data_IF_285486760568
#
_entry.id   IF_285486760568
#
_cell.length_a   1.000
_cell.length_b   1.000
_cell.length_c   1.000
_cell.angle_alpha   90.00
_cell.angle_beta   90.00
_cell.angle_gamma   90.00
#
_symmetry.space_group_name_H-M   'P 1'
#
loop_
_entity.id
_entity.type
_entity.pdbx_description
1 polymer ?
#
# COMPACT_ATOMS: atom_id res chain seq x y z
N UNK A 1 -56.54 -20.96 -28.96
CA UNK A 1 -56.89 -21.67 -27.97
C UNK A 1 -55.38 -22.13 -26.87
N UNK A 2 -53.81 -21.41 -26.57
CA UNK A 2 -53.49 -22.36 -25.86
C UNK A 2 -54.01 -22.54 -24.24
N UNK A 3 -54.08 -23.36 -23.35
CA UNK A 3 -55.20 -23.66 -22.65
C UNK A 3 -54.46 -22.75 -21.59
N UNK A 4 -55.30 -22.28 -20.30
CA UNK A 4 -55.07 -21.13 -19.38
C UNK A 4 -53.98 -22.49 -18.68
N UNK A 5 -54.66 -23.89 -18.70
CA UNK A 5 -54.43 -24.89 -17.92
C UNK A 5 -52.83 -24.92 -17.77
N UNK A 6 -51.95 -24.86 -19.42
CA UNK A 6 -50.73 -24.97 -19.55
C UNK A 6 -50.11 -23.68 -18.98
N UNK A 7 -50.46 -22.50 -18.76
CA UNK A 7 -49.69 -21.45 -18.06
C UNK A 7 -49.91 -21.42 -16.66
N UNK A 8 -50.93 -21.93 -16.30
CA UNK A 8 -51.36 -22.46 -14.15
C UNK A 8 -49.91 -23.31 -14.59
N UNK A 9 -49.73 -24.63 -15.45
CA UNK A 9 -48.42 -25.69 -15.28
C UNK A 9 -47.60 -25.16 -15.23
N UNK A 10 -47.25 -23.92 -16.07
CA UNK A 10 -45.53 -23.02 -16.41
C UNK A 10 -45.34 -22.66 -14.67
N UNK A 11 -46.45 -22.17 -14.16
CA UNK A 11 -46.48 -20.71 -12.87
C UNK A 11 -45.88 -21.68 -11.85
N UNK A 12 -46.83 -22.97 -11.98
CA UNK A 12 -46.87 -23.88 -11.05
C UNK A 12 -45.17 -25.05 -10.87
N UNK A 13 -44.62 -25.22 -11.88
CA UNK A 13 -43.15 -25.90 -12.10
C UNK A 13 -42.32 -24.66 -11.37
N UNK A 14 -42.47 -23.48 -11.95
CA UNK A 14 -41.59 -22.32 -11.49
C UNK A 14 -42.04 -21.73 -9.69
N UNK A 15 -43.09 -22.31 -9.50
CA UNK A 15 -42.80 -22.17 -7.80
C UNK A 15 -42.24 -23.42 -7.47
N UNK A 16 -42.32 -24.71 -8.06
CA UNK A 16 -42.02 -25.85 -7.35
C UNK A 16 -40.27 -26.29 -7.58
N UNK A 17 -39.65 -25.42 -8.73
CA UNK A 17 -38.40 -24.94 -8.52
C UNK A 17 -37.86 -23.74 -7.62
N UNK A 18 -37.84 -24.26 -6.61
CA UNK A 18 -37.06 -23.60 -5.60
C UNK A 18 -35.84 -23.69 -5.93
N UNK A 19 -35.27 -22.63 -6.94
CA UNK A 19 -33.51 -22.59 -7.01
C UNK A 19 -33.40 -22.06 -5.30
N UNK A 20 -31.96 -23.04 -5.04
CA UNK A 20 -32.01 -22.75 -4.03
C UNK A 20 -30.93 -21.95 -3.99
N UNK A 21 -31.64 -20.36 -3.10
CA UNK A 21 -30.67 -19.30 -2.72
C UNK A 21 -29.87 -19.71 -2.04
N UNK A 22 -28.62 -19.23 -2.65
CA UNK A 22 -27.00 -19.63 -2.07
C UNK A 22 -27.09 -18.74 -0.91
N UNK A 23 -26.90 -19.63 0.15
CA UNK A 23 -26.85 -19.40 1.68
C UNK A 23 -25.47 -19.29 1.33
N UNK A 24 -25.09 -17.55 1.83
CA UNK A 24 -23.93 -17.23 1.94
C UNK A 24 -23.04 -17.98 2.68
N UNK A 25 -22.25 -18.98 2.08
CA UNK A 25 -21.38 -19.85 3.05
C UNK A 25 -20.55 -19.31 4.33
N UNK A 26 -21.47 -19.87 5.15
CA UNK A 26 -21.03 -20.04 6.68
C UNK A 26 -19.08 -19.71 6.86
N UNK A 27 -18.67 -18.85 7.94
CA UNK A 27 -17.21 -19.01 7.92
C UNK A 27 -17.00 -20.37 8.93
N UNK A 28 -15.75 -21.04 8.30
CA UNK A 28 -15.38 -22.06 8.89
C UNK A 28 -14.08 -21.99 8.88
N UNK A 29 -13.48 -22.69 9.97
CA UNK A 29 -12.37 -23.17 10.60
C UNK A 29 -10.97 -23.83 9.93
N UNK A 30 -10.30 -22.79 10.15
CA UNK A 30 -8.79 -22.76 9.06
C UNK A 30 -8.33 -24.36 9.23
N UNK A 31 -8.45 -25.28 8.63
CA UNK A 31 -7.31 -26.67 7.93
C UNK A 31 -6.34 -26.94 7.47
N UNK A 32 -6.23 -25.73 7.03
CA UNK A 32 -5.14 -25.46 6.27
C UNK A 32 -3.26 -25.93 7.13
N UNK A 33 -2.73 -26.98 7.51
CA UNK A 33 -1.87 -27.39 8.84
C UNK A 33 -0.91 -26.00 9.00
N UNK A 34 -0.17 -25.15 7.78
CA UNK A 34 1.01 -24.12 7.75
C UNK A 34 0.44 -22.97 8.30
N UNK A 35 -1.32 -22.57 8.16
CA UNK A 35 -1.94 -21.35 8.28
C UNK A 35 -2.45 -21.44 9.83
N UNK A 36 -2.51 -22.26 10.69
CA UNK A 36 -2.53 -22.82 12.15
C UNK A 36 -1.93 -21.20 12.69
N UNK A 37 -1.05 -21.17 12.22
CA UNK A 37 -0.79 -19.96 13.58
C UNK A 37 -0.68 -18.39 12.51
N UNK A 38 -1.75 -18.41 12.00
CA UNK A 38 -2.40 -16.77 11.39
C UNK A 38 -3.22 -16.65 12.58
N UNK A 39 -3.21 -14.96 12.64
CA UNK A 39 -3.86 -13.98 13.76
C UNK A 39 -4.96 -14.51 13.63
N UNK A 40 -5.63 -14.95 12.85
CA UNK A 40 -7.17 -15.23 12.88
C UNK A 40 -7.42 -16.69 12.32
N UNK A 41 -8.36 -17.51 12.86
CA UNK A 41 -8.87 -18.86 13.40
C UNK A 41 -9.93 -19.11 12.22
N UNK A 42 -10.94 -18.40 12.01
CA UNK A 42 -11.54 -18.93 10.76
C UNK A 42 -11.50 -17.96 9.32
N UNK A 43 -11.92 -18.93 8.56
CA UNK A 43 -11.63 -18.66 6.92
C UNK A 43 -13.13 -18.61 6.43
N UNK A 44 -13.41 -18.36 5.26
CA UNK A 44 -14.29 -18.81 3.80
C UNK A 44 -14.34 -18.67 2.63
N UNK A 45 -14.67 -20.38 2.29
CA UNK A 45 -14.59 -20.42 0.51
C UNK A 45 -15.69 -19.80 -0.25
N UNK A 46 -15.54 -19.57 -1.46
CA UNK A 46 -13.96 -19.67 -2.06
C UNK A 46 -12.95 -18.58 -2.07
N UNK A 47 -11.73 -19.24 -1.84
CA UNK A 47 -10.34 -18.03 -1.27
C UNK A 47 -10.10 -17.33 -2.34
N UNK A 48 -8.79 -16.61 -2.29
CA UNK A 48 -8.55 -15.65 -3.65
C UNK A 48 -8.36 -16.20 -5.50
N UNK A 49 -8.06 -17.23 -4.77
CA UNK A 49 -7.70 -18.24 -5.86
C UNK A 49 -8.49 -19.27 -6.50
N UNK A 50 -10.00 -19.15 -6.09
CA UNK A 50 -11.55 -19.30 -6.65
C UNK A 50 -11.59 -20.59 -6.12
N UNK A 51 -10.41 -21.66 -5.04
CA UNK A 51 -10.53 -22.41 -4.59
C UNK A 51 -12.04 -22.61 -3.73
N UNK A 52 -13.04 -23.77 -4.20
CA UNK A 52 -14.12 -23.87 -3.57
C UNK A 52 -14.27 -24.20 -2.64
N UNK A 53 -13.27 -25.49 -1.97
CA UNK A 53 -12.94 -26.16 -0.78
C UNK A 53 -11.62 -25.87 -0.14
N UNK A 54 -11.46 -25.66 1.31
CA UNK A 54 -9.93 -26.35 2.03
C UNK A 54 -9.25 -27.11 1.73
N UNK A 55 -9.78 -27.98 1.20
CA UNK A 55 -9.29 -29.64 0.72
C UNK A 55 -8.20 -29.06 -0.42
N UNK A 56 -9.00 -28.28 -1.45
CA UNK A 56 -8.22 -27.90 -2.66
C UNK A 56 -6.87 -26.89 -2.16
N UNK A 57 -7.65 -26.45 -1.17
CA UNK A 57 -6.30 -24.87 -1.03
C UNK A 57 -5.47 -25.54 -0.25
N UNK A 58 -5.61 -26.88 0.29
CA UNK A 58 -4.30 -27.64 1.01
C UNK A 58 -3.27 -28.01 -0.11
N UNK A 59 -3.77 -28.79 -1.33
CA UNK A 59 -3.13 -29.44 -1.97
C UNK A 59 -2.44 -28.18 -2.69
N UNK A 60 -3.11 -27.19 -3.17
CA UNK A 60 -2.56 -25.84 -4.17
C UNK A 60 -1.28 -25.31 -2.93
N UNK A 61 -1.40 -25.21 -1.71
CA UNK A 61 -0.82 -24.05 -1.03
C UNK A 61 0.48 -25.17 -0.71
N UNK A 62 0.55 -26.69 -0.47
CA UNK A 62 1.66 -27.32 0.21
C UNK A 62 2.70 -27.45 -0.91
N UNK A 63 2.53 -27.10 -2.15
CA UNK A 63 3.79 -26.74 -3.51
C UNK A 63 4.90 -25.91 -2.44
N UNK A 64 4.66 -24.52 -1.29
CA UNK A 64 5.16 -23.86 -1.13
C UNK A 64 6.13 -23.74 0.47
N UNK A 65 5.56 -24.85 0.42
CA UNK A 65 6.11 -25.54 1.53
C UNK A 65 8.23 -25.23 1.73
N UNK A 66 8.59 -25.95 0.67
CA UNK A 66 9.79 -25.85 0.14
C UNK A 66 10.54 -24.69 0.41
N UNK A 67 9.50 -23.68 -0.27
CA UNK A 67 9.74 -22.25 -0.29
C UNK A 67 9.90 -21.46 0.80
N UNK A 68 9.19 -21.57 1.69
CA UNK A 68 8.60 -21.12 3.07
C UNK A 68 9.54 -21.93 4.19
N UNK A 69 10.18 -22.57 3.64
CA UNK A 69 11.76 -23.35 4.40
C UNK A 69 13.02 -23.18 4.34
N UNK A 70 13.17 -22.18 3.49
CA UNK A 70 14.02 -20.91 2.84
C UNK A 70 14.46 -19.77 3.53
N UNK A 71 12.94 -19.60 4.46
CA UNK A 71 12.87 -18.23 5.31
C UNK A 71 13.46 -16.91 4.52
N UNK A 72 12.63 -17.44 3.20
CA UNK A 72 13.32 -15.66 2.05
C UNK A 72 12.50 -14.63 2.04
N UNK A 73 11.74 -14.89 2.94
CA UNK A 73 10.64 -13.62 3.23
C UNK A 73 9.87 -13.95 4.94
N UNK A 74 9.65 -12.62 5.97
CA UNK A 74 8.83 -13.05 6.81
C UNK A 74 7.75 -13.23 6.79
N UNK A 75 7.35 -12.22 5.58
CA UNK A 75 5.75 -12.20 5.01
C UNK A 75 5.14 -13.02 4.28
N UNK A 76 5.93 -14.30 3.20
CA UNK A 76 5.87 -15.05 2.83
C UNK A 76 4.57 -16.34 3.47
N UNK A 77 4.85 -16.30 4.76
CA UNK A 77 3.26 -17.36 5.43
C UNK A 77 2.02 -16.62 5.24
N UNK A 78 2.42 -15.16 5.59
CA UNK A 78 1.37 -14.42 6.11
C UNK A 78 0.53 -13.90 4.72
N UNK A 79 1.23 -13.38 3.53
CA UNK A 79 0.69 -13.77 2.49
C UNK A 79 0.16 -14.76 1.96
N UNK A 80 0.68 -15.98 2.17
CA UNK A 80 -0.05 -17.13 1.18
C UNK A 80 -1.03 -17.03 1.85
N UNK A 81 -0.85 -17.58 3.05
CA UNK A 81 -2.21 -17.62 4.29
C UNK A 81 -3.45 -16.70 3.97
N UNK A 82 -3.61 -15.71 3.38
CA UNK A 82 -4.05 -14.39 3.42
C UNK A 82 -4.94 -14.54 1.77
N UNK A 83 -4.19 -15.44 1.09
CA UNK A 83 -4.59 -15.64 -0.05
C UNK A 83 -5.38 -16.92 -0.22
N UNK A 84 -4.92 -18.30 0.33
CA UNK A 84 -5.36 -19.18 0.52
C UNK A 84 -6.67 -19.73 1.24
N UNK A 85 -6.64 -18.70 2.84
CA UNK A 85 -7.46 -18.82 3.77
C UNK A 85 -7.90 -17.67 4.27
N UNK A 86 -8.37 -16.92 3.41
CA UNK A 86 -8.81 -15.57 3.83
C UNK A 86 -9.18 -15.09 5.14
N UNK A 87 -9.50 -14.19 6.25
CA UNK A 87 -10.10 -14.11 7.02
C UNK A 87 -11.32 -13.83 6.97
N UNK A 88 -12.15 -14.76 7.47
CA UNK A 88 -13.63 -14.22 7.69
C UNK A 88 -13.83 -13.17 8.79
N UNK A 89 -14.93 -11.99 8.24
CA UNK A 89 -15.36 -11.06 8.42
C UNK A 89 -16.61 -10.67 8.06
N UNK A 90 -17.69 -10.39 9.29
CA UNK A 90 -18.75 -10.19 9.26
C UNK A 90 -19.45 -9.08 7.93
N UNK A 91 -18.02 -8.42 7.90
CA UNK A 91 -18.43 -7.18 6.44
C UNK A 91 -18.16 -7.58 5.46
N UNK A 92 -17.57 -8.29 5.19
CA UNK A 92 -16.94 -8.82 3.39
C UNK A 92 -17.46 -10.46 3.57
N UNK A 93 -18.77 -10.74 3.31
CA UNK A 93 -19.38 -12.32 3.52
C UNK A 93 -19.26 -12.61 1.95
N UNK A 94 -19.19 -11.57 1.30
CA UNK A 94 -19.34 -11.96 -0.71
C UNK A 94 -17.73 -12.18 -1.33
N UNK A 95 -16.96 -11.06 -0.66
CA UNK A 95 -15.64 -11.34 -1.25
C UNK A 95 -14.78 -10.89 0.04
N UNK A 96 -13.74 -11.85 0.21
CA UNK A 96 -13.03 -11.59 1.36
C UNK A 96 -11.58 -10.73 1.82
N UNK A 97 -11.07 -10.13 2.23
CA UNK A 97 -10.34 -8.92 2.45
C UNK A 97 -9.11 -9.47 2.05
N UNK A 98 -8.76 -8.73 0.62
CA UNK A 98 -7.55 -9.57 0.52
C UNK A 98 -5.72 -8.86 1.38
N UNK A 99 -5.15 -9.44 0.83
CA UNK A 99 -3.93 -8.66 1.59
C UNK A 99 -3.37 -7.26 0.67
N UNK A 100 -2.77 -6.26 1.82
CA UNK A 100 -2.50 -5.17 0.89
C UNK A 100 -1.42 -5.89 -0.11
N UNK A 101 -1.29 -5.25 -0.99
CA UNK A 101 -0.07 -4.99 -2.26
C UNK A 101 1.50 -5.14 -1.65
N UNK A 102 1.72 -3.86 -0.73
CA UNK A 102 2.79 -4.10 -0.02
C UNK A 102 3.10 -5.43 0.47
N UNK A 103 2.50 -5.98 0.85
CA UNK A 103 2.77 -7.63 1.83
C UNK A 103 3.09 -8.47 0.76
N UNK A 104 2.61 -8.48 -0.44
CA UNK A 104 3.20 -9.45 -1.72
C UNK A 104 4.12 -8.69 -2.44
N UNK A 105 4.15 -7.75 -2.34
CA UNK A 105 5.64 -6.95 -3.18
C UNK A 105 6.51 -7.51 -1.78
N UNK A 106 6.83 -7.89 -1.07
CA UNK A 106 7.48 -8.28 0.12
C UNK A 106 8.03 -9.51 0.09
N UNK A 107 7.10 -10.31 0.10
CA UNK A 107 7.30 -11.73 -0.38
C UNK A 107 7.86 -12.43 -1.42
N UNK A 108 7.15 -11.58 -2.60
CA UNK A 108 7.71 -11.94 -3.74
C UNK A 108 9.54 -11.06 -4.23
N UNK A 109 9.49 -9.98 -3.47
CA UNK A 109 11.23 -9.57 -3.47
C UNK A 109 11.92 -10.46 -2.85
N UNK A 110 11.94 -11.17 -1.44
CA UNK A 110 12.24 -12.20 -0.90
C UNK A 110 12.63 -13.60 -1.48
N UNK A 111 11.91 -13.92 -2.63
CA UNK A 111 11.06 -15.26 -2.60
C UNK A 111 11.18 -15.75 -4.31
N UNK A 112 11.25 -14.52 -5.01
CA UNK A 112 11.32 -14.64 -6.67
C UNK A 112 12.90 -15.49 -6.70
N UNK A 113 13.20 -14.67 -6.52
CA UNK A 113 15.13 -14.69 -7.07
C UNK A 113 15.61 -16.14 -6.33
N UNK A 114 14.41 -16.81 -5.17
CA UNK A 114 14.83 -18.13 -4.57
C UNK A 114 14.22 -19.31 -5.75
N UNK A 115 12.86 -19.11 -5.97
CA UNK A 115 12.12 -19.82 -7.22
C UNK A 115 13.50 -19.73 -8.39
N UNK A 116 13.68 -18.74 -8.64
CA UNK A 116 14.35 -18.85 -10.86
C UNK A 116 15.47 -19.74 -10.50
N UNK A 117 16.10 -19.27 -9.18
CA UNK A 117 17.34 -20.45 -8.77
C UNK A 117 17.06 -21.78 -9.25
N UNK A 118 15.44 -22.29 -8.78
CA UNK A 118 15.36 -23.93 -9.25
C UNK A 118 14.19 -23.88 -10.42
N UNK A 119 14.41 -22.95 -11.26
CA UNK A 119 13.53 -22.84 -12.97
C UNK A 119 12.26 -22.57 -12.97
N UNK A 120 11.61 -22.04 -11.40
CA UNK A 120 10.24 -21.70 -11.23
C UNK A 120 10.02 -20.02 -11.00
N UNK A 121 8.49 -19.86 -11.45
CA UNK A 121 8.41 -18.11 -11.74
C UNK A 121 7.40 -17.87 -10.99
N UNK A 122 7.42 -16.74 -10.38
CA UNK A 122 6.12 -16.51 -9.33
C UNK A 122 5.27 -16.34 -9.79
N UNK A 123 3.83 -17.11 -9.78
CA UNK A 123 2.64 -17.83 -10.38
C UNK A 123 2.31 -16.29 -10.48
N UNK A 124 1.43 -16.36 -11.71
CA UNK A 124 0.39 -14.71 -12.01
C UNK A 124 -1.04 -15.08 -11.32
N UNK A 125 -1.00 -15.86 -10.45
CA UNK A 125 -2.42 -15.75 -9.70
C UNK A 125 -1.91 -15.34 -8.17
N UNK A 126 -0.84 -15.48 -8.11
CA UNK A 126 -0.17 -14.61 -7.28
C UNK A 126 0.22 -12.73 -7.16
N UNK A 127 0.27 -12.52 -8.81
CA UNK A 127 0.78 -11.22 -8.92
C UNK A 127 -0.05 -9.70 -7.87
N UNK A 128 1.07 -9.29 -7.49
CA UNK A 128 0.70 -8.06 -6.67
C UNK A 128 -0.06 -6.74 -7.61
N UNK A 129 -0.02 -7.11 -8.39
CA UNK A 129 -0.63 -5.91 -9.59
C UNK A 129 -2.14 -5.73 -9.35
N UNK A 130 -2.87 -6.80 -9.10
CA UNK A 130 -4.22 -7.27 -8.61
C UNK A 130 -4.90 -6.45 -7.46
N UNK A 131 -3.53 -6.70 -7.19
CA UNK A 131 -4.05 -6.15 -4.76
C UNK A 131 -4.14 -4.93 -4.87
N UNK A 132 -5.42 -4.82 -3.47
CA UNK A 132 -5.65 -3.18 -3.35
C UNK A 132 -4.24 -2.49 -2.46
N UNK A 133 -4.11 -1.46 -2.78
CA UNK A 133 -3.23 -0.30 -1.87
C UNK A 133 -4.41 0.25 -0.63
N UNK A 134 -3.67 0.17 0.14
CA UNK A 134 -3.99 0.58 1.28
C UNK A 134 -4.85 2.01 1.46
N UNK A 135 -4.36 3.22 0.82
CA UNK A 135 -4.60 4.34 0.66
C UNK A 135 -5.58 4.41 0.19
N UNK A 136 -6.17 3.17 -0.82
CA UNK A 136 -7.45 2.69 -2.02
C UNK A 136 -8.63 1.75 -2.17
N UNK A 137 -8.30 1.10 -0.72
CA UNK A 137 -9.28 0.41 -0.56
C UNK A 137 -8.82 -0.66 0.94
N UNK A 138 -9.77 -1.57 1.20
CA UNK A 138 -9.76 -2.17 2.89
C UNK A 138 -9.16 -3.58 2.31
N UNK A 139 -7.71 -3.70 2.95
CA UNK A 139 -6.55 -5.12 2.81
C UNK A 139 -5.82 -5.35 4.25
N UNK A 140 -5.41 -6.29 4.58
CA UNK A 140 -4.95 -6.94 5.48
C UNK A 140 -2.99 -6.49 5.78
N UNK A 141 -2.42 -6.44 6.46
CA UNK A 141 -1.20 -6.88 6.43
C UNK A 141 -0.88 -7.33 8.25
N UNK A 142 0.40 -7.88 8.49
CA UNK A 142 0.53 -8.57 9.20
C UNK A 142 0.48 -7.73 10.73
N UNK A 143 0.92 -6.39 10.58
CA UNK A 143 1.10 -5.22 11.62
C UNK A 143 -0.14 -4.77 11.88
N UNK A 144 -1.08 -5.38 11.48
CA UNK A 144 -3.14 -4.68 11.77
C UNK A 144 -3.74 -5.95 12.72
N UNK A 145 -3.06 -6.67 13.10
CA UNK A 145 -3.10 -7.82 14.00
C UNK A 145 -2.90 -8.30 15.40
N UNK A 146 -1.10 -7.83 15.12
CA UNK A 146 -0.53 -7.86 16.46
C UNK A 146 -1.00 -6.25 17.40
N UNK A 147 -1.97 -6.60 18.17
CA UNK A 147 -1.64 -5.30 19.22
C UNK A 147 -1.69 -6.39 20.91
N UNK A 148 -0.81 -6.36 21.64
CA UNK A 148 -0.62 -6.56 22.96
C UNK A 148 0.08 -7.46 23.78
N UNK A 149 1.46 -6.89 24.39
CA UNK A 149 2.07 -7.59 25.37
C UNK A 149 3.79 -7.88 24.69
N UNK A 150 4.87 -7.72 25.50
CA UNK A 150 5.93 -7.47 24.83
C UNK A 150 6.57 -8.68 25.77
N UNK A 151 7.93 -9.13 26.70
CA UNK A 151 9.15 -8.35 25.93
C UNK A 151 10.40 -9.05 25.37
N UNK A 152 11.17 -8.37 24.73
CA UNK A 152 12.69 -8.99 24.27
C UNK A 152 13.28 -10.32 23.91
N UNK A 153 13.81 -10.13 22.67
CA UNK A 153 14.69 -11.29 22.23
C UNK A 153 15.73 -10.23 21.09
N UNK A 154 17.11 -10.49 21.24
CA UNK A 154 17.82 -8.98 20.67
C UNK A 154 17.92 -9.74 19.46
N UNK A 155 17.82 -8.31 18.59
CA UNK A 155 18.53 -7.99 17.24
C UNK A 155 19.03 -8.83 16.65
N UNK A 156 18.35 -9.00 15.80
CA UNK A 156 19.32 -9.53 13.98
C UNK A 156 19.16 -7.80 13.31
N UNK A 157 20.61 -7.44 13.22
CA UNK A 157 21.14 -6.35 12.70
C UNK A 157 21.02 -6.61 11.27
N UNK A 158 20.08 -5.98 10.34
CA UNK A 158 20.21 -5.37 8.72
C UNK A 158 21.07 -5.20 7.91
N UNK A 159 22.10 -4.92 9.08
CA UNK A 159 23.55 -4.79 8.39
C UNK A 159 24.59 -6.14 7.92
N UNK A 160 23.40 -7.07 8.09
CA UNK A 160 24.29 -8.07 7.60
C UNK A 160 23.65 -9.20 6.36
N UNK A 161 23.59 -8.63 5.72
CA UNK A 161 23.64 -9.18 3.98
C UNK A 161 24.73 -9.35 3.84
N UNK A 162 25.75 -9.95 4.43
CA UNK A 162 27.13 -10.44 3.72
C UNK A 162 27.14 -11.20 1.83
N UNK A 163 27.51 -9.73 1.42
CA UNK A 163 28.20 -11.10 0.38
C UNK A 163 29.05 -11.85 0.86
N UNK A 164 28.52 -13.23 0.19
CA UNK A 164 29.14 -14.90 0.07
C UNK A 164 29.48 -14.43 -1.58
N UNK A 165 30.34 -13.74 -1.80
CA UNK A 165 30.84 -13.79 -3.44
C UNK A 165 31.17 -15.68 -3.42
N UNK A 166 31.04 -16.79 -3.76
CA UNK A 166 31.50 -17.75 -4.28
C UNK A 166 32.27 -18.09 -5.76
N UNK A 167 33.78 -17.92 -5.23
CA UNK A 167 34.75 -17.46 -6.13
C UNK A 167 34.53 -17.95 -7.80
N UNK A 168 33.49 -19.08 -8.02
CA UNK A 168 33.56 -19.67 -9.06
C UNK A 168 33.37 -19.85 -10.02
N UNK A 169 31.74 -18.68 -10.18
CA UNK A 169 31.04 -18.43 -11.54
C UNK A 169 31.06 -16.86 -11.90
N UNK A 170 31.54 -16.81 -13.52
CA UNK A 170 31.36 -15.42 -13.89
C UNK A 170 29.96 -15.34 -14.48
N UNK A 171 29.36 -13.47 -14.06
CA UNK A 171 27.83 -13.46 -14.18
C UNK A 171 27.71 -13.18 -15.82
N UNK A 172 27.43 -13.81 -16.33
CA UNK A 172 26.59 -13.44 -17.65
C UNK A 172 25.80 -12.19 -17.58
N UNK A 173 26.28 -10.97 -17.94
CA UNK A 173 24.88 -9.93 -18.21
C UNK A 173 23.90 -10.09 -19.52
N UNK A 174 22.98 -10.77 -19.08
CA UNK A 174 22.18 -10.67 -20.21
C UNK A 174 20.72 -11.34 -19.71
N UNK A 175 20.39 -10.83 -18.80
CA UNK A 175 18.54 -10.18 -18.72
C UNK A 175 18.22 -9.35 -17.62
N UNK A 176 17.63 -8.63 -18.56
CA UNK A 176 17.72 -7.16 -18.04
C UNK A 176 16.12 -6.69 -17.67
N UNK A 177 15.63 -7.98 -16.53
CA UNK A 177 14.34 -7.62 -15.79
C UNK A 177 14.52 -7.36 -14.41
N UNK A 178 15.21 -8.15 -13.58
CA UNK A 178 15.98 -8.24 -12.13
C UNK A 178 16.41 -6.96 -12.02
N UNK A 179 16.05 -5.88 -11.65
CA UNK A 179 16.88 -4.49 -10.69
C UNK A 179 16.45 -5.00 -9.46
N UNK A 180 17.50 -5.75 -8.57
CA UNK A 180 17.66 -6.15 -7.33
C UNK A 180 17.08 -4.55 -6.53
N UNK A 181 17.10 -4.67 -4.79
CA UNK A 181 17.06 -4.32 -4.06
C UNK A 181 18.60 -3.28 -4.02
N UNK A 182 19.24 -2.76 -4.63
CA UNK A 182 20.57 -2.17 -5.21
C UNK A 182 20.86 -1.58 -6.06
N UNK A 183 19.95 -1.03 -6.55
CA UNK A 183 19.86 -0.29 -8.10
C UNK A 183 18.80 0.67 -8.26
N UNK A 184 19.14 1.30 -7.21
CA UNK A 184 18.63 3.47 -7.04
C UNK A 184 17.47 3.16 -7.41
N UNK A 185 16.29 3.54 -6.20
CA UNK A 185 15.09 4.22 -6.53
C UNK A 185 15.27 5.73 -7.51
N UNK A 186 14.28 5.64 -8.08
CA UNK A 186 14.70 6.22 -9.20
C UNK A 186 13.91 7.26 -8.84
N UNK A 187 14.19 8.20 -8.30
CA UNK A 187 13.10 9.16 -7.57
C UNK A 187 12.62 10.39 -8.71
N UNK A 188 11.38 10.21 -9.41
CA UNK A 188 11.11 11.93 -10.29
C UNK A 188 11.22 12.88 -9.27
N UNK A 189 12.00 13.80 -10.09
CA UNK A 189 12.59 15.04 -9.12
C UNK A 189 11.12 15.85 -10.09
N UNK A 190 10.26 16.43 -9.39
CA UNK A 190 9.26 17.26 -9.74
C UNK A 190 9.60 18.56 -9.93
N UNK A 191 9.79 19.36 -10.48
CA UNK A 191 10.18 20.55 -10.61
C UNK A 191 9.13 21.50 -10.43
N UNK A 192 9.87 22.33 -9.33
CA UNK A 192 9.54 23.81 -9.03
C UNK A 192 9.24 24.61 -9.78
N UNK A 193 7.73 24.70 -10.01
CA UNK A 193 7.20 25.72 -11.06
C UNK A 193 5.90 26.09 -10.77
N UNK A 194 4.91 27.52 -11.13
CA UNK A 194 3.95 27.82 -10.86
C UNK A 194 2.77 26.76 -11.37
N UNK A 195 2.73 26.35 -12.64
CA UNK A 195 1.93 25.41 -12.98
C UNK A 195 1.84 23.95 -12.08
N UNK A 196 3.21 23.66 -12.11
CA UNK A 196 3.23 22.46 -11.15
C UNK A 196 2.03 22.53 -9.75
N UNK A 197 2.20 23.77 -9.09
CA UNK A 197 2.10 24.32 -7.98
C UNK A 197 0.61 24.41 -7.73
N UNK A 198 -0.37 24.90 -8.90
CA UNK A 198 -1.55 24.98 -9.40
C UNK A 198 -1.76 23.76 -9.74
N UNK A 199 -1.54 22.92 -9.89
CA UNK A 199 -1.83 21.57 -10.51
C UNK A 199 -2.17 20.36 -9.10
N UNK A 200 -1.26 20.52 -8.33
CA UNK A 200 -1.26 19.78 -7.56
C UNK A 200 -1.68 19.71 -6.12
N UNK A 201 -2.14 20.93 -6.19
CA UNK A 201 -2.98 21.10 -4.92
C UNK A 201 -2.21 20.46 -3.31
N UNK A 202 -1.37 21.35 -2.90
CA UNK A 202 -0.46 20.92 -2.01
C UNK A 202 -0.95 21.83 -0.97
N UNK A 203 -1.27 20.60 0.22
CA UNK A 203 -2.04 21.07 1.63
C UNK A 203 -0.90 21.79 2.39
N UNK A 204 0.51 21.36 2.21
CA UNK A 204 1.58 22.04 3.24
C UNK A 204 2.24 22.57 2.32
N UNK A 205 3.07 23.98 2.51
CA UNK A 205 4.03 24.11 2.17
C UNK A 205 5.23 25.09 3.30
N UNK A 206 6.80 23.87 3.83
CA UNK A 206 7.40 24.68 4.46
C UNK A 206 8.65 24.80 4.36
N UNK A 207 8.67 25.88 4.79
CA UNK A 207 11.25 25.62 4.92
C UNK A 207 11.22 24.80 6.16
N UNK A 208 11.86 23.83 6.05
CA UNK A 208 12.62 23.17 7.18
C UNK A 208 13.61 22.47 6.89
N UNK A 209 14.19 22.30 7.78
CA UNK A 209 15.90 21.63 8.20
C UNK A 209 15.96 20.05 8.30
N UNK A 210 16.59 19.51 7.33
CA UNK A 210 16.69 18.28 8.07
C UNK A 210 17.46 17.74 8.68
N UNK A 211 16.86 16.95 10.17
CA UNK A 211 17.36 16.20 11.20
C UNK A 211 18.69 15.10 10.83
N UNK A 212 17.39 14.45 11.02
CA UNK A 212 17.79 13.19 10.34
C UNK A 212 16.43 12.48 9.76
N UNK A 213 16.81 10.96 9.17
CA UNK A 213 15.66 10.43 8.27
C UNK A 213 15.98 9.12 9.50
N UNK A 214 15.08 8.71 9.79
CA UNK A 214 14.37 7.75 11.13
C UNK A 214 13.53 6.77 10.38
N UNK A 215 14.22 5.45 10.27
CA UNK A 215 13.72 4.01 9.83
C UNK A 215 13.53 3.57 10.60
N UNK A 216 11.74 3.58 10.94
CA UNK A 216 11.23 3.32 12.65
C UNK A 216 10.99 1.61 12.09
N UNK A 217 11.43 1.12 13.60
CA UNK A 217 11.41 -0.65 12.94
C UNK A 217 9.91 -0.90 12.67
N UNK A 218 9.13 0.25 12.34
CA UNK A 218 7.52 -0.59 11.59
C UNK A 218 7.50 -0.27 9.85
N UNK A 219 9.01 -0.32 9.30
CA UNK A 219 8.83 0.31 8.04
C UNK A 219 7.86 1.34 7.67
N UNK A 220 7.44 2.40 8.77
CA UNK A 220 7.05 3.92 8.89
C UNK A 220 8.54 4.82 8.54
N UNK A 221 9.23 4.77 7.47
CA UNK A 221 10.21 5.92 6.78
C UNK A 221 10.01 7.17 7.38
N UNK A 222 10.54 7.92 8.11
CA UNK A 222 9.96 9.67 8.54
C UNK A 222 11.45 10.48 8.54
N UNK A 223 11.13 11.32 7.55
CA UNK A 223 12.27 12.44 8.23
C UNK A 223 11.83 13.43 9.12
N UNK A 224 13.34 13.45 10.12
CA UNK A 224 12.27 14.47 10.91
C UNK A 224 13.39 15.50 10.49
N UNK A 225 12.56 16.84 10.62
CA UNK A 225 12.83 17.95 9.85
C UNK A 225 12.24 19.03 11.14
N UNK A 226 12.81 20.28 11.28
CA UNK A 226 12.97 21.39 12.12
C UNK A 226 12.48 22.48 11.32
N UNK A 227 10.63 22.70 11.70
CA UNK A 227 10.22 23.43 10.32
C UNK A 227 10.78 25.21 10.89
N UNK A 228 11.32 25.82 9.75
CA UNK A 228 11.29 27.51 9.98
C UNK A 228 10.75 28.09 9.75
N UNK A 229 10.18 28.17 8.35
CA UNK A 229 9.00 29.06 8.42
C UNK A 229 7.66 27.51 7.43
N UNK A 230 6.70 28.56 7.52
CA UNK A 230 5.51 27.72 6.69
C UNK A 230 4.73 28.67 6.35
N UNK A 231 4.79 28.28 5.11
CA UNK A 231 4.15 29.34 3.56
C UNK A 231 2.53 29.11 3.60
N UNK A 232 2.55 28.11 3.49
CA UNK A 232 1.01 27.30 3.17
C UNK A 232 0.79 26.19 4.71
N UNK A 233 -0.73 25.91 4.78
CA UNK A 233 -0.86 25.44 5.60
C UNK A 233 -2.38 24.92 5.66
N UNK A 234 -2.95 23.95 5.24
CA UNK A 234 -4.37 23.83 5.14
C UNK A 234 -4.96 23.39 6.40
N UNK A 235 -5.76 22.04 6.98
CA UNK A 235 -6.30 22.09 7.88
C UNK A 235 -4.98 21.66 9.58
N UNK A 236 -4.01 20.59 9.33
CA UNK A 236 -3.14 20.53 9.92
C UNK A 236 -2.37 21.53 10.80
N UNK A 237 -2.12 21.56 12.33
CA UNK A 237 -1.30 22.87 12.62
C UNK A 237 -0.14 22.03 12.82
N UNK A 238 0.71 23.07 11.82
CA UNK A 238 2.08 22.50 11.99
C UNK A 238 3.23 23.44 12.81
N UNK A 239 3.60 23.04 14.16
CA UNK A 239 4.49 23.65 15.13
C UNK A 239 5.81 24.13 14.03
N UNK A 240 6.34 25.32 14.10
CA UNK A 240 7.61 25.70 14.00
C UNK A 240 8.64 24.81 15.07
N UNK A 241 8.88 23.76 15.20
CA UNK A 241 9.22 22.92 16.09
C UNK A 241 9.68 21.48 14.99
N UNK A 242 10.42 20.94 15.45
CA UNK A 242 10.45 19.39 15.34
C UNK A 242 9.42 18.43 15.03
N UNK A 243 9.02 17.91 13.24
CA UNK A 243 8.07 17.20 12.98
C UNK A 243 8.20 16.12 12.36
N UNK A 244 8.09 15.07 12.54
CA UNK A 244 7.69 13.87 11.26
C UNK A 244 7.18 14.03 10.13
N UNK A 245 7.79 13.53 9.17
CA UNK A 245 7.47 13.90 7.52
C UNK A 245 7.78 12.40 6.81
N UNK A 246 6.26 11.21 7.23
CA UNK A 246 6.34 10.45 6.49
C UNK A 246 6.19 10.07 5.02
N UNK A 247 6.87 9.22 4.62
CA UNK A 247 6.76 8.67 3.41
C UNK A 247 5.78 7.31 3.40
N UNK A 248 5.04 7.23 2.51
CA UNK A 248 4.28 6.23 1.94
C UNK A 248 4.37 4.82 1.29
N UNK A 249 5.76 4.93 0.82
CA UNK A 249 6.49 3.82 -0.07
C UNK A 249 7.67 3.85 0.66
N UNK A 250 8.23 2.58 0.46
CA UNK A 250 9.31 2.11 1.05
C UNK A 250 10.74 2.71 0.47
N UNK A 251 10.40 3.41 -0.40
CA UNK A 251 11.60 4.52 -1.14
C UNK A 251 11.50 5.79 -0.45
N UNK A 252 12.55 5.89 -0.26
CA UNK A 252 12.65 7.94 0.15
C UNK A 252 12.48 8.59 -0.76
N UNK A 253 11.48 9.06 -1.47
CA UNK A 253 11.14 9.73 -2.68
C UNK A 253 10.06 10.85 -1.98
N UNK A 254 10.50 12.24 -1.93
CA UNK A 254 12.15 12.80 -2.49
C UNK A 254 12.68 12.26 -1.62
N UNK A 255 14.16 12.39 -2.79
CA UNK A 255 15.63 12.25 -1.45
C UNK A 255 15.66 13.26 -0.61
N UNK A 256 16.17 12.84 0.52
CA UNK A 256 16.27 13.95 1.83
C UNK A 256 18.06 14.02 1.75
N UNK A 257 18.40 14.63 2.21
CA UNK A 257 19.51 14.98 2.89
C UNK A 257 19.87 15.49 3.93
N UNK A 258 20.40 15.12 4.99
CA UNK A 258 20.47 15.30 6.39
C UNK A 258 21.32 16.61 6.82
N UNK A 259 20.73 17.46 7.25
CA UNK A 259 21.86 19.24 7.94
C UNK A 259 21.51 19.88 6.39
N UNK A 260 20.90 19.53 5.82
CA UNK A 260 20.54 20.35 4.50
C UNK A 260 19.01 21.17 4.59
N UNK A 261 19.28 22.60 4.19
CA UNK A 261 17.36 22.94 4.02
C UNK A 261 16.82 22.65 2.66
N UNK A 262 15.18 22.74 3.35
CA UNK A 262 14.87 22.35 1.67
C UNK A 262 13.37 23.25 1.72
N UNK A 263 12.89 23.40 0.90
CA UNK A 263 10.99 24.15 0.35
C UNK A 263 10.82 22.80 0.69
N UNK A 264 10.31 22.10 1.05
CA UNK A 264 8.67 21.17 1.11
C UNK A 264 7.54 20.99 0.53
N UNK A 265 7.06 20.51 -0.41
CA UNK A 265 5.73 20.82 -0.43
C UNK A 265 4.71 19.20 -0.34
N UNK A 266 4.36 19.33 0.29
CA UNK A 266 3.67 17.94 0.48
C UNK A 266 1.87 17.54 0.41
N UNK A 267 1.26 16.45 1.01
CA UNK A 267 -0.18 16.43 1.49
C UNK A 267 0.17 15.44 3.15
N UNK A 268 -1.30 16.01 3.48
CA UNK A 268 -1.80 16.03 4.70
C UNK A 268 -2.75 14.78 4.75
N UNK A 269 -2.82 14.05 5.85
CA UNK A 269 -4.00 12.88 6.34
C UNK A 269 -4.43 13.42 7.29
N UNK A 270 -5.55 13.61 6.66
CA UNK A 270 -7.10 14.24 7.93
C UNK A 270 -7.24 13.31 8.74
N UNK A 271 -7.22 12.50 8.16
CA UNK A 271 -8.21 11.61 9.75
C UNK A 271 -6.53 10.96 10.92
N UNK A 272 -5.50 11.02 10.57
CA UNK A 272 -4.40 10.41 11.05
C UNK A 272 -3.20 11.99 11.93
N UNK A 273 -3.85 13.41 11.23
CA UNK A 273 -3.03 14.42 11.20
C UNK A 273 -1.45 14.19 11.07
N UNK A 274 -1.54 13.57 10.11
CA UNK A 274 0.28 12.92 9.35
C UNK A 274 0.65 13.66 8.35
N UNK A 275 2.03 14.62 8.56
CA UNK A 275 2.54 14.60 7.48
C UNK A 275 3.26 14.07 6.41
N UNK A 276 3.10 13.90 4.68
CA UNK A 276 3.03 12.93 3.82
C UNK A 276 3.87 13.40 3.48
N UNK A 277 5.15 12.80 2.91
CA UNK A 277 6.16 12.87 1.85
C UNK A 277 5.80 11.39 0.34
N UNK A 278 5.19 11.89 -0.72
CA UNK A 278 4.53 11.10 -1.74
C UNK A 278 5.63 11.31 -2.93
N UNK A 279 5.43 10.09 -3.58
CA UNK A 279 6.18 10.49 -5.50
C UNK A 279 5.77 11.99 -5.88
N UNK A 280 4.50 12.55 -5.60
CA UNK A 280 4.20 13.64 -6.03
C UNK A 280 4.62 14.83 -5.45
N UNK A 281 5.22 14.76 -3.91
CA UNK A 281 5.56 15.48 -2.97
C UNK A 281 7.09 16.52 -3.88
N UNK A 282 7.06 17.71 -3.52
CA UNK A 282 8.17 18.44 -4.12
C UNK A 282 9.08 18.57 -2.72
N UNK A 283 10.77 18.68 -2.96
CA UNK A 283 11.34 18.74 -2.01
C UNK A 283 12.40 19.11 -2.58
N UNK A 284 12.69 20.32 -2.57
CA UNK A 284 14.28 21.07 -3.66
C UNK A 284 14.80 22.40 -2.13
N UNK A 285 16.31 21.76 -2.37
CA UNK A 285 17.52 22.81 -1.51
C UNK A 285 16.93 23.74 -1.61
N UNK A 286 16.76 24.77 -0.26
CA UNK A 286 16.61 25.88 -0.33
C UNK A 286 17.13 27.10 -0.93
N UNK A 287 16.89 28.19 -1.20
CA UNK A 287 17.01 29.34 -1.91
C UNK A 287 16.48 30.20 -1.55
N UNK A 288 17.01 31.39 -0.94
CA UNK A 288 16.11 33.26 -0.64
C UNK A 288 14.80 33.48 -1.07
N UNK A 289 15.38 33.23 -2.62
CA UNK A 289 14.38 33.90 -3.81
C UNK A 289 13.21 32.63 -3.87
N UNK A 290 13.22 31.12 -3.73
CA UNK A 290 11.84 30.53 -3.67
C UNK A 290 11.01 31.00 -2.52
N UNK A 291 11.19 31.26 -1.13
CA UNK A 291 10.12 31.70 -0.55
C UNK A 291 9.50 32.88 -0.88
N UNK A 292 9.78 33.92 -1.50
CA UNK A 292 9.37 35.35 -1.86
C UNK A 292 7.81 34.88 -3.29
N UNK A 293 8.74 33.80 -3.97
CA UNK A 293 8.18 33.11 -5.18
C UNK A 293 6.80 32.30 -4.92
N UNK A 294 6.93 31.55 -3.94
CA UNK A 294 5.60 30.76 -3.76
C UNK A 294 4.95 31.37 -2.61
N UNK A 295 5.10 32.48 -1.87
CA UNK A 295 4.43 33.63 -1.54
C UNK A 295 2.94 33.71 -2.19
N UNK A 296 4.09 33.90 -3.39
CA UNK A 296 2.86 34.84 -4.80
C UNK A 296 2.25 34.16 -5.22
N UNK A 297 2.61 32.82 -5.76
CA UNK A 297 1.71 31.58 -5.90
C UNK A 297 0.71 30.94 -5.00
N UNK A 298 0.73 31.08 -3.86
CA UNK A 298 -0.18 30.83 -3.17
C UNK A 298 -1.44 32.16 -3.33
N UNK A 299 -0.75 33.18 -3.44
CA UNK A 299 -2.01 34.72 -3.35
C UNK A 299 -2.54 34.65 -4.43
N UNK A 300 -1.82 33.90 -5.57
CA UNK A 300 -2.36 34.08 -7.11
C UNK A 300 -3.74 32.71 -6.83
N UNK A 301 -3.34 31.87 -6.35
CA UNK A 301 -3.98 30.40 -6.05
C UNK A 301 -5.11 30.94 -5.21
N UNK A 302 -5.03 32.08 -4.18
CA UNK A 302 -6.12 32.34 -3.35
C UNK A 302 -7.41 33.38 -4.56
N UNK A 303 -6.33 34.38 -5.71
CA UNK A 303 -7.26 35.12 -5.94
C UNK A 303 -8.27 34.31 -7.10
N UNK A 304 -7.91 33.10 -7.49
CA UNK A 304 -8.42 32.55 -8.43
C UNK A 304 -9.59 31.84 -7.75
N UNK A 305 -9.55 31.33 -7.03
CA UNK A 305 -10.54 30.58 -5.98
C UNK A 305 -11.67 32.02 -5.64
N UNK A 306 -11.48 33.36 -5.14
CA UNK A 306 -12.38 33.84 -5.05
C UNK A 306 -13.06 34.49 -6.40
N UNK A 307 -12.20 34.51 -7.40
CA UNK A 307 -13.15 34.62 -8.55
C UNK A 307 -14.30 33.87 -9.43
N UNK A 308 -13.63 32.68 -9.07
CA UNK A 308 -14.58 31.12 -8.85
C UNK A 308 -15.90 31.15 -8.38
N UNK A 309 -15.41 31.35 -7.06
CA UNK A 309 -16.72 31.92 -5.67
C UNK A 309 -17.98 33.28 -6.46
N UNK A 310 -17.37 34.13 -7.12
CA UNK A 310 -18.12 35.69 -7.43
C UNK A 310 -19.04 34.87 -8.75
N UNK A 311 -18.24 33.93 -9.58
CA UNK A 311 -18.85 33.64 -10.75
C UNK A 311 -19.82 32.81 -10.91
N UNK A 312 -20.12 31.94 -9.77
CA UNK A 312 -21.46 30.97 -9.40
C UNK A 312 -22.20 31.55 -9.48
N UNK A 313 -22.18 32.83 -8.32
CA UNK A 313 -23.16 33.22 -7.92
C UNK A 313 -24.15 34.42 -8.99
N UNK A 314 -23.10 34.96 -9.67
CA UNK A 314 -23.83 35.69 -10.93
C UNK A 314 -24.60 34.86 -12.03
N UNK A 315 -24.35 33.60 -11.91
CA UNK A 315 -25.75 33.04 -12.65
C UNK A 315 -26.73 32.35 -11.74
N UNK A 316 -26.80 32.64 -10.71
CA UNK A 316 -27.94 32.37 -9.73
C UNK A 316 -29.28 33.80 -9.57
N UNK A 317 -28.82 34.57 -10.27
CA UNK A 317 -29.36 36.12 -10.32
C UNK A 317 -30.36 36.83 -11.13
N UNK A 318 -30.45 35.67 -12.17
CA UNK A 318 -31.14 35.64 -13.57
C UNK A 318 -32.00 34.76 -14.04
N UNK A 319 -32.83 34.19 -12.65
CA UNK A 319 -34.36 33.48 -13.00
C UNK A 319 -35.21 33.98 -12.03
#
# INVERSE_FOLDING_TARGET
>A
MFSQKLYIYFLALAYLVRIPRATSAACEPIRIPMCKSMPWNMTKMPNHLHHSTQANAVLAIEQFEGLLGTGCSQDLLFFLCAMYAPICTIDFQHDPIKPCKSVCERAKCGCEPVMKRYNHTWPESLACEDLPVYDRGVCISPEAIVKAEGPDNPYQDPSKCSHESNPDFPMDSHNGNCKGAGDRCKCKTVRLGLKTYLKNNYNYVIRARVKEIRNTRNHDLSALVEVKDILKSSLVNIPRDVVPLHYNSGCLCPELVANEEYIIMGYENEERSRLLLIEGSIAQKWKDKMGRKVKRWDQVLRETSRGNSGRSNSRRSKH
#
